data_IF_656273864805
#
_entry.id   IF_656273864805
#
_cell.length_a   1.000
_cell.length_b   1.000
_cell.length_c   1.000
_cell.angle_alpha   90.00
_cell.angle_beta   90.00
_cell.angle_gamma   90.00
#
_symmetry.space_group_name_H-M   'P 1'
#
loop_
_entity.id
_entity.type
_entity.pdbx_description
1 polymer ?
#
# COMPACT_ATOMS: atom_id res chain seq x y z
N UNK A 1 20.05 5.09 -14.04
CA UNK A 1 20.62 4.40 -12.14
C UNK A 1 19.49 4.02 -11.35
N UNK A 2 18.27 5.23 -11.96
CA UNK A 2 17.17 4.69 -10.93
C UNK A 2 16.43 3.82 -11.57
N UNK A 3 16.26 3.24 -12.02
CA UNK A 3 15.60 1.92 -12.59
C UNK A 3 16.45 0.86 -11.98
N UNK A 4 17.61 0.83 -11.91
CA UNK A 4 18.54 -0.59 -11.25
C UNK A 4 18.57 -0.46 -9.69
N UNK A 5 18.16 1.05 -9.12
CA UNK A 5 17.52 1.03 -7.67
C UNK A 5 16.16 0.57 -7.07
N UNK A 6 15.29 1.00 -8.70
CA UNK A 6 14.08 0.15 -8.00
C UNK A 6 14.20 -1.02 -8.41
N UNK A 7 14.87 -1.87 -9.06
CA UNK A 7 14.87 -3.14 -8.97
C UNK A 7 15.38 -4.06 -8.17
N UNK A 8 16.27 -3.24 -7.33
CA UNK A 8 16.82 -3.47 -6.25
C UNK A 8 15.85 -3.48 -4.85
N UNK A 9 14.93 -2.39 -4.66
CA UNK A 9 14.41 -2.61 -3.92
C UNK A 9 13.16 -3.57 -4.06
N UNK A 10 12.74 -3.33 -5.25
CA UNK A 10 11.31 -4.14 -5.43
C UNK A 10 11.91 -5.85 -5.12
N UNK A 11 13.29 -6.56 -5.44
CA UNK A 11 14.15 -7.41 -5.44
C UNK A 11 14.01 -8.23 -3.90
N UNK A 12 13.84 -7.02 -3.55
CA UNK A 12 14.21 -7.31 -1.35
C UNK A 12 12.86 -6.95 -1.21
N UNK A 13 11.74 -6.64 -1.57
CA UNK A 13 10.51 -6.72 -1.37
C UNK A 13 10.06 -8.14 -1.69
N UNK A 14 10.22 -8.70 -2.85
CA UNK A 14 9.83 -9.97 -3.50
C UNK A 14 10.12 -10.57 -2.97
N UNK A 15 11.61 -10.94 -2.46
CA UNK A 15 12.28 -11.92 -2.34
C UNK A 15 11.88 -12.21 -0.43
N UNK A 16 11.40 -11.38 0.47
CA UNK A 16 11.12 -10.93 1.51
C UNK A 16 9.51 -11.81 1.70
N UNK A 17 8.87 -11.43 0.75
CA UNK A 17 7.38 -12.22 0.56
C UNK A 17 7.38 -13.32 -0.13
N UNK A 18 8.31 -13.82 -0.61
CA UNK A 18 8.44 -14.86 -0.92
C UNK A 18 8.66 -15.99 0.01
N UNK A 19 10.05 -15.54 0.83
CA UNK A 19 10.03 -16.22 1.57
C UNK A 19 9.55 -16.42 3.06
N UNK A 20 8.51 -15.06 2.92
CA UNK A 20 7.32 -15.70 4.39
C UNK A 20 6.09 -16.38 3.82
N UNK A 21 5.66 -16.11 2.74
CA UNK A 21 4.73 -16.98 1.72
C UNK A 21 3.89 -15.92 1.06
N UNK A 22 3.88 -15.73 -0.32
CA UNK A 22 3.87 -14.90 -1.23
C UNK A 22 2.05 -14.21 -1.31
N UNK A 23 1.34 -15.11 -0.74
CA UNK A 23 -0.01 -15.06 -0.63
C UNK A 23 -0.46 -14.29 0.08
N UNK A 24 -0.19 -14.14 1.38
CA UNK A 24 0.05 -12.82 2.24
C UNK A 24 0.09 -11.80 2.04
N UNK A 25 0.31 -11.44 1.26
CA UNK A 25 1.02 -9.95 0.40
C UNK A 25 0.06 -9.74 -0.67
N UNK A 26 -1.07 -10.56 -1.15
CA UNK A 26 -1.79 -10.23 -1.92
C UNK A 26 -3.05 -10.24 -1.75
N UNK A 27 -4.06 -9.42 -1.25
CA UNK A 27 -5.08 -8.81 -1.30
C UNK A 27 -6.12 -7.69 -2.23
N UNK A 28 -6.78 -8.13 -3.13
CA UNK A 28 -7.16 -7.17 -3.74
C UNK A 28 -7.76 -5.86 -3.54
N UNK A 29 -8.54 -5.93 -2.40
CA UNK A 29 -9.33 -4.69 -1.99
C UNK A 29 -8.45 -3.72 -1.27
N UNK A 30 -7.30 -4.50 -0.44
CA UNK A 30 -6.26 -3.51 -0.11
C UNK A 30 -5.11 -2.50 -1.68
N UNK A 31 -5.17 -3.49 -2.38
CA UNK A 31 -4.55 -3.05 -3.70
C UNK A 31 -5.44 -1.86 -4.65
N UNK A 32 -6.95 -2.29 -4.39
CA UNK A 32 -7.88 -1.41 -5.25
C UNK A 32 -8.45 -0.24 -4.23
N UNK A 33 -8.38 -0.12 -2.89
CA UNK A 33 -8.12 1.10 -2.30
C UNK A 33 -7.28 2.29 -2.71
N UNK A 34 -5.81 1.16 -2.25
CA UNK A 34 -4.58 2.44 -2.59
C UNK A 34 -4.33 2.55 -3.67
N UNK A 35 -4.61 2.21 -5.04
CA UNK A 35 -4.83 2.48 -6.23
C UNK A 35 -5.75 3.59 -6.80
N UNK A 36 -7.05 3.28 -6.44
CA UNK A 36 -8.34 4.31 -6.70
C UNK A 36 -8.25 5.44 -5.10
N UNK A 37 -7.55 5.79 -4.04
CA UNK A 37 -6.87 6.67 -3.57
C UNK A 37 -6.16 7.43 -3.99
N UNK A 38 -4.74 6.52 -4.51
CA UNK A 38 -3.56 7.43 -5.39
C UNK A 38 -4.10 8.00 -6.57
N UNK A 39 -5.37 7.92 -7.15
CA UNK A 39 -6.09 8.52 -8.32
C UNK A 39 -7.03 9.23 -7.92
N UNK A 40 -7.60 9.29 -6.90
CA UNK A 40 -8.09 10.27 -6.30
C UNK A 40 -7.66 11.49 -5.92
N UNK A 41 -6.51 11.45 -4.99
CA UNK A 41 -5.43 12.26 -5.01
C UNK A 41 -4.45 12.80 -6.27
N UNK A 42 -4.38 12.49 -6.83
CA UNK A 42 -4.00 13.03 -8.30
C UNK A 42 -4.71 13.95 -8.76
N UNK A 43 -6.14 13.48 -8.67
CA UNK A 43 -7.07 14.32 -9.62
C UNK A 43 -7.60 15.48 -8.28
N UNK A 44 -7.59 14.95 -7.48
CA UNK A 44 -7.62 16.61 -6.20
C UNK A 44 -6.66 17.48 -6.40
N UNK A 45 -5.28 16.99 -6.60
CA UNK A 45 -3.73 17.85 -7.00
C UNK A 45 -3.85 18.50 -8.18
N UNK A 46 -4.74 18.24 -9.02
CA UNK A 46 -4.48 18.93 -10.47
C UNK A 46 -4.05 19.37 -10.65
N UNK A 47 -2.35 19.05 -10.93
CA UNK A 47 -1.27 19.05 -11.11
C UNK A 47 -0.94 18.51 -12.36
N UNK A 48 -1.00 18.88 -13.71
CA UNK A 48 -0.42 17.91 -14.96
C UNK A 48 1.16 17.49 -15.09
N UNK A 49 2.02 18.75 -14.45
CA UNK A 49 3.26 18.60 -14.85
C UNK A 49 3.81 16.87 -13.36
N UNK A 50 2.85 17.68 -12.18
CA UNK A 50 3.48 16.45 -11.42
C UNK A 50 2.45 15.08 -11.09
N UNK A 51 2.21 14.75 -12.44
CA UNK A 51 0.98 13.90 -12.17
C UNK A 51 1.56 12.66 -11.53
N UNK A 52 2.71 12.14 -11.74
CA UNK A 52 3.36 10.38 -11.85
C UNK A 52 3.85 10.65 -9.95
N UNK A 53 4.37 11.71 -9.74
CA UNK A 53 4.82 12.36 -8.28
C UNK A 53 3.12 12.29 -7.16
N UNK A 54 2.42 13.17 -7.96
CA UNK A 54 1.52 13.20 -7.13
C UNK A 54 0.53 11.92 -6.84
N UNK A 55 0.43 10.69 -8.02
CA UNK A 55 -0.24 9.46 -7.42
C UNK A 55 0.80 8.95 -6.39
N UNK A 56 2.73 8.99 -6.74
CA UNK A 56 2.96 8.04 -5.89
C UNK A 56 2.50 8.76 -4.50
N UNK A 57 2.77 9.61 -4.14
CA UNK A 57 2.05 10.60 -3.14
C UNK A 57 0.90 10.07 -2.37
N UNK A 58 0.01 10.45 -3.34
CA UNK A 58 -1.41 9.66 -3.06
C UNK A 58 -1.64 8.35 -2.26
N UNK A 59 -0.28 7.50 -3.08
CA UNK A 59 -0.45 6.02 -2.69
C UNK A 59 0.11 5.98 -1.17
N UNK A 60 0.57 6.55 -1.12
CA UNK A 60 1.38 6.47 0.20
C UNK A 60 0.97 7.12 1.44
N UNK A 61 -0.46 8.46 1.18
CA UNK A 61 -1.27 8.83 2.06
C UNK A 61 -2.87 7.67 2.21
N UNK A 62 -2.74 7.23 1.39
CA UNK A 62 -4.06 5.98 1.18
C UNK A 62 -3.95 4.64 2.18
N UNK A 63 -2.20 4.52 1.74
CA UNK A 63 -1.62 3.58 2.09
C UNK A 63 -2.04 3.61 3.76
N UNK A 64 -1.85 4.86 4.53
CA UNK A 64 -1.45 5.01 6.08
C UNK A 64 -2.91 4.94 6.22
N UNK A 65 -4.05 5.43 5.46
CA UNK A 65 -5.32 6.16 5.79
C UNK A 65 -6.34 4.22 5.53
N UNK A 66 -5.63 3.89 4.67
CA UNK A 66 -5.83 1.97 4.86
C UNK A 66 -5.68 1.32 5.85
N UNK A 67 -4.31 1.78 6.67
CA UNK A 67 -3.85 1.44 7.65
C UNK A 67 -5.00 1.94 9.10
N UNK A 68 -4.73 2.79 9.07
CA UNK A 68 -5.79 3.55 10.37
C UNK A 68 -7.40 3.11 10.19
N UNK A 69 -8.34 3.04 8.74
CA UNK A 69 -9.48 2.30 8.72
C UNK A 69 -9.30 0.89 9.41
N UNK A 70 -8.37 -0.07 8.93
CA UNK A 70 -8.34 -1.20 9.19
C UNK A 70 -8.00 -1.88 11.53
N UNK A 71 -7.21 -0.83 11.48
CA UNK A 71 -6.93 -0.92 12.77
C UNK A 71 -8.29 -0.43 13.62
N UNK A 72 -8.70 0.84 13.38
CA UNK A 72 -9.88 1.16 13.52
C UNK A 72 -11.22 -0.12 13.85
N UNK A 73 -11.08 -1.05 12.52
CA UNK A 73 -12.04 -1.78 12.41
C UNK A 73 -12.05 -3.07 13.54
N UNK A 74 -10.67 -3.58 13.76
CA UNK A 74 -10.41 -4.05 14.87
C UNK A 74 -10.31 -4.15 15.55
N UNK A 75 -9.95 -2.89 16.19
CA UNK A 75 -10.13 -2.09 17.57
C UNK A 75 -11.83 -1.87 18.24
N UNK A 76 -12.52 -1.46 17.24
CA UNK A 76 -13.44 -1.29 17.51
C UNK A 76 -14.91 -2.23 17.39
N UNK A 77 -14.29 -3.73 17.26
CA UNK A 77 -14.51 -5.05 17.47
C UNK A 77 -15.65 -5.24 16.39
N UNK A 78 -15.70 -5.02 15.33
CA UNK A 78 -16.14 -5.04 13.72
C UNK A 78 -16.32 -6.73 13.66
N UNK A 79 -17.34 -7.62 13.85
CA UNK A 79 -17.40 -8.61 13.38
C UNK A 79 -17.17 -9.86 14.34
N UNK A 80 -17.11 -9.14 15.90
CA UNK A 80 -16.10 -9.84 16.71
C UNK A 80 -14.81 -10.67 16.57
N UNK A 81 -13.99 -9.75 16.24
CA UNK A 81 -12.34 -10.05 15.71
C UNK A 81 -11.92 -9.70 16.91
N UNK A 82 -12.15 -8.77 18.05
CA UNK A 82 -11.05 -8.30 19.29
C UNK A 82 -10.95 -9.23 19.79
N UNK A 83 -10.19 -10.28 20.50
CA UNK A 83 -9.35 -10.73 21.21
C UNK A 83 -9.63 -12.17 20.61
N UNK A 84 -9.84 -12.28 19.44
CA UNK A 84 -10.35 -13.64 18.66
C UNK A 84 -8.75 -13.83 17.50
N UNK A 85 -7.06 -14.34 18.19
CA UNK A 85 -6.17 -14.58 17.34
C UNK A 85 -6.06 -14.85 15.55
N UNK A 86 -7.04 -16.03 15.76
CA UNK A 86 -7.26 -16.71 14.20
C UNK A 86 -7.66 -16.00 13.61
N UNK A 87 -8.60 -14.54 13.98
CA UNK A 87 -9.53 -13.93 13.42
C UNK A 87 -8.79 -12.20 13.21
N UNK A 88 -7.84 -11.99 14.13
CA UNK A 88 -6.79 -10.97 14.26
C UNK A 88 -5.91 -11.03 13.52
N UNK A 89 -5.18 -11.96 13.10
CA UNK A 89 -3.82 -12.05 12.18
C UNK A 89 -4.03 -11.67 10.92
N UNK A 90 -5.51 -12.28 10.14
CA UNK A 90 -5.65 -11.67 8.90
C UNK A 90 -5.74 -10.44 8.44
N UNK A 91 -6.68 -10.19 9.63
CA UNK A 91 -7.41 -8.31 9.51
C UNK A 91 -6.14 -7.69 9.60
N UNK A 92 -5.15 -7.60 10.58
CA UNK A 92 -3.43 -6.85 10.78
C UNK A 92 -2.84 -6.80 9.44
N UNK A 93 -2.81 -8.16 8.61
CA UNK A 93 -1.86 -8.58 7.98
C UNK A 93 -2.83 -7.57 6.68
N UNK A 94 -4.08 -7.49 6.48
CA UNK A 94 -5.06 -6.48 5.49
C UNK A 94 -4.65 -5.10 5.45
N UNK A 95 -4.95 -4.65 6.97
CA UNK A 95 -4.44 -3.50 7.14
C UNK A 95 -2.61 -2.95 7.23
N UNK A 96 -2.22 -3.84 7.36
CA UNK A 96 -0.42 -3.30 6.61
C UNK A 96 -0.49 -3.60 5.30
N UNK A 97 -1.17 -4.35 4.28
CA UNK A 97 -0.54 -4.46 2.95
C UNK A 97 -0.82 -2.93 2.22
N UNK A 98 -1.79 -2.46 3.30
CA UNK A 98 -1.97 -0.98 2.34
C UNK A 98 -1.06 0.00 2.49
N UNK A 99 -0.17 0.08 3.73
CA UNK A 99 1.10 0.73 3.68
C UNK A 99 1.91 -0.02 2.46
N UNK A 100 2.42 -1.26 2.51
CA UNK A 100 3.23 -1.82 1.67
C UNK A 100 2.80 -1.61 0.13
N UNK A 101 1.77 -1.56 -0.23
CA UNK A 101 1.32 -1.53 -1.39
C UNK A 101 1.72 0.31 -1.46
N UNK A 102 1.15 1.46 -0.71
CA UNK A 102 1.51 2.69 -1.08
C UNK A 102 2.84 3.09 -1.04
N UNK A 103 3.85 2.22 -0.08
CA UNK A 103 5.42 2.81 -0.47
C UNK A 103 5.95 1.47 -1.93
N UNK A 104 5.37 0.71 -2.14
CA UNK A 104 5.82 0.09 -3.49
C UNK A 104 5.37 0.67 -4.57
N UNK A 105 4.14 1.37 -4.51
CA UNK A 105 3.83 2.19 -5.86
C UNK A 105 4.55 3.63 -5.81
N UNK A 106 5.02 4.22 -4.66
CA UNK A 106 6.12 5.55 -4.33
C UNK A 106 6.89 4.91 -4.97
N UNK A 107 7.95 3.87 -5.06
CA UNK A 107 8.98 3.82 -5.23
C UNK A 107 9.23 3.23 -6.56
N UNK A 108 8.08 2.89 -7.36
CA UNK A 108 7.78 2.89 -8.89
C UNK A 108 7.50 4.49 -9.05
N UNK A 109 7.10 5.39 -8.66
CA UNK A 109 6.59 6.53 -9.37
C UNK A 109 7.71 7.28 -9.10
N UNK A 110 8.71 7.20 -8.19
CA UNK A 110 10.39 7.78 -8.41
C UNK A 110 10.82 7.57 -9.76
N UNK A 111 11.22 6.20 -10.04
CA UNK A 111 11.65 5.71 -11.06
C UNK A 111 11.26 6.20 -12.19
N UNK A 112 9.71 6.51 -12.30
CA UNK A 112 9.23 7.12 -13.39
C UNK A 112 8.87 8.39 -13.56
N UNK A 113 9.13 9.09 -12.19
CA UNK A 113 9.40 10.64 -12.50
C UNK A 113 10.29 11.28 -13.35
N UNK A 114 10.57 11.91 -14.42
CA UNK A 114 10.80 12.51 -15.13
C UNK A 114 11.16 14.44 -14.42
N UNK A 115 12.22 14.18 -13.82
CA UNK A 115 12.86 15.46 -13.03
C UNK A 115 12.74 16.53 -14.21
#
# INVERSE_FOLDING_TARGET
MKFLGLTICLAIIVGAAVTVGIHLFLDINSLVFVLGGATGFLVMKNEPEKHITNFGEGAVYFGWLGTLIGLIAITGNRFSIWGDVDKMGPALAVAMLTILYGYSLKLITIALATD
#
